data_IF_821499960465
#
_entry.id   IF_821499960465
#
_cell.length_a   1.000
_cell.length_b   1.000
_cell.length_c   1.000
_cell.angle_alpha   90.00
_cell.angle_beta   90.00
_cell.angle_gamma   90.00
#
_symmetry.space_group_name_H-M   'P 1'
#
loop_
_entity.id
_entity.type
_entity.pdbx_description
1 polymer ?
#
# COMPACT_ATOMS: atom_id res chain seq x y z
N UNK A 1 4.09 -3.34 -0.47
CA UNK A 1 3.13 -3.05 0.02
C UNK A 1 2.59 -3.23 1.41
N UNK A 2 3.01 -4.94 1.52
CA UNK A 2 2.62 -5.25 3.15
C UNK A 2 3.17 -4.47 4.28
N UNK A 3 4.37 -4.51 3.79
CA UNK A 3 5.29 -3.82 4.98
C UNK A 3 4.68 -2.06 5.24
N UNK A 4 4.44 -1.63 4.06
CA UNK A 4 3.73 -0.35 4.27
C UNK A 4 2.33 0.22 4.93
N UNK A 5 1.72 -0.79 4.72
CA UNK A 5 0.80 -0.81 5.24
C UNK A 5 0.30 -0.95 6.30
N UNK A 6 1.27 -2.34 7.30
CA UNK A 6 1.46 -3.03 7.75
C UNK A 6 2.18 -1.75 9.13
N UNK A 7 3.18 -0.85 8.71
CA UNK A 7 3.45 0.44 8.95
C UNK A 7 2.75 1.02 9.77
N UNK A 8 1.64 1.68 9.01
CA UNK A 8 0.13 2.42 9.24
C UNK A 8 -0.60 1.44 10.58
N UNK A 9 -0.51 0.39 10.09
CA UNK A 9 -1.49 -0.47 11.67
C UNK A 9 -0.70 -0.41 12.39
N UNK A 10 0.08 -0.57 12.55
CA UNK A 10 1.60 -0.50 14.15
C UNK A 10 1.33 1.47 14.49
N UNK A 11 0.86 2.58 13.87
CA UNK A 11 0.48 3.62 14.68
C UNK A 11 -0.73 3.50 15.14
N UNK A 12 -1.83 2.27 14.72
CA UNK A 12 -2.83 2.35 15.50
C UNK A 12 -2.45 2.01 16.71
N UNK A 13 -1.56 0.92 16.95
CA UNK A 13 -1.80 0.43 18.45
C UNK A 13 -0.08 0.88 19.12
N UNK A 14 0.17 2.17 18.72
CA UNK A 14 1.76 2.55 19.04
C UNK A 14 1.70 3.02 20.85
N UNK A 15 0.88 3.47 21.15
CA UNK A 15 0.46 3.48 22.73
C UNK A 15 0.27 2.08 23.33
N UNK A 16 -0.04 0.88 23.57
CA UNK A 16 -0.17 -0.23 23.84
C UNK A 16 1.35 -0.74 23.04
N UNK A 17 1.85 -0.70 22.11
CA UNK A 17 2.79 -1.32 21.59
C UNK A 17 4.22 -0.88 22.98
N UNK A 18 4.09 0.34 23.57
CA UNK A 18 4.89 1.09 24.01
C UNK A 18 4.75 0.36 25.46
N UNK A 19 3.86 0.09 26.41
CA UNK A 19 3.26 0.00 27.35
C UNK A 19 3.98 -1.48 27.83
N UNK A 20 4.39 -2.36 26.45
CA UNK A 20 4.37 -3.86 27.06
C UNK A 20 5.82 -3.99 26.01
N UNK A 21 6.24 -2.88 25.55
CA UNK A 21 8.00 -3.33 25.34
C UNK A 21 7.93 -3.42 23.28
N UNK A 22 6.81 -3.79 22.81
CA UNK A 22 7.05 -4.23 21.34
C UNK A 22 7.27 -2.97 20.80
N UNK A 23 8.70 -4.02 19.68
CA UNK A 23 9.26 -3.33 19.38
C UNK A 23 8.93 -2.75 17.62
N UNK A 24 7.68 -2.37 17.36
CA UNK A 24 6.66 -2.07 16.25
C UNK A 24 7.70 -1.32 15.41
N UNK A 25 7.24 -1.41 13.90
CA UNK A 25 7.64 -0.64 12.48
C UNK A 25 7.16 0.81 13.11
N UNK A 26 6.08 1.45 13.40
CA UNK A 26 5.56 2.10 14.22
C UNK A 26 6.63 3.39 15.04
N UNK A 27 7.48 2.69 15.95
CA UNK A 27 8.41 3.09 16.11
C UNK A 27 9.84 2.93 16.15
N UNK A 28 10.07 1.73 14.98
CA UNK A 28 11.10 2.25 14.43
C UNK A 28 11.24 3.02 13.46
N UNK A 29 10.38 3.51 12.64
CA UNK A 29 10.33 4.53 12.08
C UNK A 29 9.89 6.05 12.47
N UNK A 30 9.05 5.67 13.34
CA UNK A 30 8.76 7.18 14.09
C UNK A 30 8.22 8.35 13.08
N UNK A 31 9.23 9.77 13.13
CA UNK A 31 8.89 10.79 12.26
C UNK A 31 8.96 10.48 10.57
N UNK A 32 10.39 9.14 10.81
CA UNK A 32 10.71 8.66 9.25
C UNK A 32 9.75 8.08 8.49
N UNK A 33 8.25 7.67 9.32
CA UNK A 33 7.20 6.88 9.17
C UNK A 33 7.00 7.34 7.28
N UNK A 34 6.27 8.85 7.24
CA UNK A 34 6.00 8.78 5.65
C UNK A 34 7.38 8.29 4.50
N UNK A 35 8.60 8.99 5.09
CA UNK A 35 9.45 8.68 4.03
C UNK A 35 9.78 7.09 3.76
N UNK A 36 9.58 5.91 5.06
CA UNK A 36 9.73 4.92 4.63
C UNK A 36 8.32 4.44 3.76
N UNK A 37 7.08 4.43 3.81
CA UNK A 37 5.90 4.23 3.02
C UNK A 37 6.55 4.64 1.61
N UNK A 38 6.33 6.21 1.47
CA UNK A 38 7.00 6.45 -0.21
C UNK A 38 8.09 5.10 -0.79
N UNK A 39 9.47 4.91 -0.18
CA UNK A 39 9.85 3.55 -0.60
C UNK A 39 9.22 2.42 -0.78
N UNK A 40 8.81 1.66 0.39
CA UNK A 40 7.83 0.79 0.16
C UNK A 40 7.15 0.67 -0.61
N UNK A 41 6.09 1.86 -0.64
CA UNK A 41 5.18 1.64 -2.00
C UNK A 41 5.43 2.06 -2.86
N UNK A 42 6.59 2.71 -3.06
CA UNK A 42 6.86 3.25 -4.76
C UNK A 42 8.01 2.00 -5.02
N UNK A 43 8.68 0.66 -3.86
CA UNK A 43 9.39 -0.25 -4.45
C UNK A 43 8.58 -1.57 -4.81
N UNK A 44 7.56 -1.46 -3.92
CA UNK A 44 5.68 -1.95 -4.42
C UNK A 44 5.27 -2.37 -6.07
N UNK A 45 5.58 -0.80 -6.30
CA UNK A 45 4.67 -0.41 -7.57
C UNK A 45 5.64 -0.74 -8.83
N UNK A 46 7.15 -0.07 -8.47
CA UNK A 46 8.10 -0.63 -9.40
C UNK A 46 7.88 -2.48 -9.34
N UNK A 47 8.16 -3.26 -8.66
CA UNK A 47 8.21 -4.38 -8.26
C UNK A 47 7.26 -5.17 -9.08
N UNK A 48 5.60 -4.86 -9.05
CA UNK A 48 4.51 -5.09 -9.45
C UNK A 48 4.82 -4.81 -11.40
N UNK A 49 5.46 -3.49 -11.58
CA UNK A 49 5.25 -2.94 -12.78
C UNK A 49 6.60 -4.04 -13.50
N UNK A 50 7.75 -4.47 -12.91
CA UNK A 50 9.04 -5.42 -13.26
C UNK A 50 7.76 -6.73 -13.95
N UNK A 51 6.96 -7.26 -12.64
CA UNK A 51 6.44 -8.26 -12.87
C UNK A 51 5.05 -8.30 -13.94
N UNK A 52 4.66 -7.57 -14.38
CA UNK A 52 3.57 -6.92 -15.19
C UNK A 52 4.38 -7.05 -16.41
N UNK A 53 5.59 -6.24 -17.28
CA UNK A 53 6.50 -5.97 -17.92
C UNK A 53 6.85 -7.80 -18.26
N UNK A 54 7.53 -8.67 -17.34
CA UNK A 54 7.91 -9.87 -17.69
C UNK A 54 6.72 -10.84 -18.11
N UNK A 55 5.22 -10.71 -18.22
CA UNK A 55 4.16 -11.62 -17.69
C UNK A 55 3.74 -11.10 -19.00
N UNK A 56 3.84 -10.55 -19.77
CA UNK A 56 3.72 -9.79 -21.15
C UNK A 56 2.00 -9.49 -20.97
N UNK A 57 2.00 -8.26 -20.09
CA UNK A 57 0.35 -8.14 -19.98
C UNK A 57 0.08 -7.09 -20.93
N UNK A 58 -1.00 -6.86 -21.40
CA UNK A 58 -1.62 -5.87 -22.44
C UNK A 58 -1.90 -4.91 -21.32
N UNK A 59 -2.65 -3.59 -21.82
CA UNK A 59 -2.77 -2.09 -21.55
C UNK A 59 -3.45 -2.38 -20.10
N UNK A 60 -4.53 -2.77 -19.80
CA UNK A 60 -5.57 -2.63 -18.68
C UNK A 60 -5.01 -3.08 -17.28
N UNK A 61 -3.93 -3.76 -17.32
CA UNK A 61 -3.10 -4.12 -15.93
C UNK A 61 -2.15 -2.75 -15.55
N UNK A 62 -1.87 -2.23 -16.24
CA UNK A 62 -0.94 -1.24 -16.47
C UNK A 62 -1.91 0.10 -16.19
N UNK A 63 -2.92 0.06 -16.48
CA UNK A 63 -3.98 1.26 -15.78
C UNK A 63 -4.55 0.98 -14.26
N UNK A 64 -4.36 -0.58 -14.04
CA UNK A 64 -4.69 -1.23 -12.61
C UNK A 64 -3.62 -0.96 -11.76
N UNK A 65 -2.29 -0.89 -12.26
CA UNK A 65 -1.13 -0.66 -11.66
C UNK A 65 -1.36 0.73 -11.46
N UNK A 66 -1.79 1.67 -11.93
CA UNK A 66 -1.60 3.05 -11.94
C UNK A 66 -2.72 3.23 -10.91
N UNK A 67 -3.59 3.51 -10.96
CA UNK A 67 -4.80 3.13 -9.96
C UNK A 67 -4.62 3.11 -8.71
N UNK A 68 -3.81 1.84 -8.45
CA UNK A 68 -2.98 1.16 -7.23
C UNK A 68 -2.22 2.43 -6.71
N UNK A 69 -1.28 2.88 -7.72
CA UNK A 69 -0.44 3.81 -7.08
C UNK A 69 -0.83 4.98 -6.78
N UNK A 70 -2.02 5.49 -7.73
CA UNK A 70 -2.39 6.95 -7.66
C UNK A 70 -3.45 6.55 -5.67
N UNK A 71 -3.60 5.58 -5.65
CA UNK A 71 -4.72 5.24 -3.94
C UNK A 71 -3.54 4.98 -3.16
N UNK A 72 -2.41 4.29 -3.10
CA UNK A 72 -1.21 4.78 -2.01
C UNK A 72 -0.55 6.31 -2.31
N UNK A 73 -0.28 7.06 -3.19
CA UNK A 73 -0.16 8.38 -2.92
C UNK A 73 -1.25 9.18 -1.87
N UNK A 74 -2.65 8.59 -2.91
CA UNK A 74 -3.66 9.09 -1.51
C UNK A 74 -3.29 8.98 -0.29
N UNK A 75 -3.38 7.68 -0.01
CA UNK A 75 -3.01 6.89 1.65
C UNK A 75 -2.19 7.78 1.94
N UNK A 76 -0.92 7.95 1.48
CA UNK A 76 0.43 9.15 1.98
C UNK A 76 -0.03 10.82 2.34
N UNK A 77 -0.96 11.18 1.67
CA UNK A 77 -1.33 12.20 1.26
C UNK A 77 -2.16 12.72 2.64
N UNK A 78 -3.25 11.64 2.78
CA UNK A 78 -4.25 11.89 3.95
C UNK A 78 -4.29 11.43 5.36
N UNK A 79 -3.08 10.26 5.83
CA UNK A 79 -2.43 9.77 6.76
C UNK A 79 -1.74 10.97 7.92
N UNK A 80 -2.28 10.96 8.96
CA UNK A 80 -1.91 11.23 9.86
C UNK A 80 -1.72 10.29 11.32
N UNK A 81 -0.19 10.15 11.29
CA UNK A 81 0.08 8.94 12.10
C UNK A 81 -0.17 9.65 13.75
N UNK A 82 -0.88 10.61 14.27
CA UNK A 82 -0.80 10.55 15.45
C UNK A 82 -2.79 10.60 15.82
N UNK A 83 -3.51 10.03 14.75
CA UNK A 83 -4.67 10.19 14.71
C UNK A 83 -4.94 8.17 14.56
N UNK A 84 -4.94 7.40 15.23
CA UNK A 84 -4.89 5.80 15.56
C UNK A 84 -6.32 5.68 14.98
N UNK A 85 -7.44 6.37 14.89
CA UNK A 85 -8.62 6.05 14.27
C UNK A 85 -8.40 6.17 12.55
N UNK A 86 -7.63 7.32 12.24
CA UNK A 86 -7.77 7.38 11.08
C UNK A 86 -6.35 6.40 10.69
N UNK A 87 -5.48 5.98 11.33
CA UNK A 87 -4.25 5.16 11.10
C UNK A 87 -5.31 3.79 10.78
N UNK A 88 -5.84 3.68 11.19
CA UNK A 88 -7.13 1.99 10.69
C UNK A 88 -7.89 2.49 9.77
N UNK A 89 -8.31 3.72 9.23
CA UNK A 89 -9.20 3.24 8.18
C UNK A 89 -8.35 3.62 6.99
N UNK A 90 -7.10 3.88 7.01
CA UNK A 90 -6.06 4.27 5.63
C UNK A 90 -5.71 3.19 5.68
N UNK A 91 -5.28 1.95 6.95
CA UNK A 91 -5.12 0.75 6.95
C UNK A 91 -6.05 -0.28 5.86
N UNK A 92 -7.62 0.00 6.43
CA UNK A 92 -8.74 -0.84 6.14
C UNK A 92 -8.76 -0.46 4.32
N UNK A 93 -8.46 0.67 3.90
CA UNK A 93 -8.45 0.87 2.67
C UNK A 93 -7.77 0.58 1.65
N UNK A 94 -6.41 -0.60 2.23
CA UNK A 94 -6.02 -1.34 0.99
C UNK A 94 -6.70 -2.50 0.60
N UNK A 95 -7.59 -2.84 1.23
CA UNK A 95 -8.66 -3.49 0.73
C UNK A 95 -8.61 -3.19 -1.29
N UNK A 96 -9.50 -1.56 -0.90
CA UNK A 96 -9.61 -1.06 -2.11
C UNK A 96 -8.32 -0.28 -2.82
N UNK A 97 -7.11 -0.73 -2.48
CA UNK A 97 -6.11 -0.31 -3.55
C UNK A 97 -6.10 -2.45 -4.07
N UNK A 98 -5.97 -3.09 -3.41
CA UNK A 98 -5.92 -4.45 -4.12
C UNK A 98 -7.15 -4.63 -4.94
N UNK A 99 -8.17 -4.12 -5.14
CA UNK A 99 -9.41 -4.76 -5.92
C UNK A 99 -9.36 -3.48 -7.06
N UNK A 100 -8.22 -2.56 -7.26
CA UNK A 100 -8.06 -1.57 -8.48
C UNK A 100 -7.15 -2.54 -9.31
N UNK A 101 -5.92 -2.87 -8.60
CA UNK A 101 -5.32 -3.88 -8.98
C UNK A 101 -5.51 -4.98 -9.91
N UNK A 102 -6.48 -5.56 -8.82
CA UNK A 102 -7.26 -7.18 -9.42
C UNK A 102 -7.64 -6.76 -10.97
N UNK A 103 -8.43 -5.35 -10.25
CA UNK A 103 -9.48 -5.06 -11.60
C UNK A 103 -8.71 -5.40 -12.81
N UNK A 104 -7.77 -4.61 -12.76
CA UNK A 104 -6.95 -4.60 -14.19
C UNK A 104 -5.83 -5.75 -14.42
N UNK A 105 -5.68 -6.68 -13.83
CA UNK A 105 -5.53 -7.96 -14.17
C UNK A 105 -6.74 -8.59 -14.60
N UNK A 106 -7.89 -8.64 -13.97
CA UNK A 106 -8.41 -9.68 -14.37
C UNK A 106 -9.38 -9.28 -16.02
N UNK A 107 -9.48 -7.72 -15.90
CA UNK A 107 -9.73 -7.28 -17.59
C UNK A 107 -8.47 -8.12 -18.35
N UNK A 108 -7.46 -7.51 -18.11
CA UNK A 108 -6.47 -8.21 -18.81
C UNK A 108 -6.38 -9.32 -18.93
N UNK A 109 -6.85 -10.37 -18.20
CA UNK A 109 -6.93 -11.79 -18.40
C UNK A 109 -8.01 -12.16 -19.34
N UNK A 110 -9.08 -11.51 -19.21
CA UNK A 110 -10.42 -11.58 -20.11
C UNK A 110 -9.90 -11.25 -21.59
N UNK A 111 -9.37 -9.97 -21.76
CA UNK A 111 -8.75 -9.24 -23.39
C UNK A 111 -7.96 -10.45 -24.15
N UNK A 112 -6.66 -11.12 -23.04
CA UNK A 112 -5.77 -12.10 -23.63
C UNK A 112 -6.76 -13.61 -23.87
N UNK A 113 -7.64 -13.85 -23.39
CA UNK A 113 -8.90 -15.39 -23.83
C UNK A 113 -9.62 -14.53 -24.91
N UNK A 114 -9.77 -13.77 -24.89
CA UNK A 114 -10.92 -13.07 -26.50
C UNK A 114 -9.90 -13.16 -27.66
#
# INVERSE_FOLDING_TARGET
>A
WVIGYDTIYAHQDAEDDALIGIKSTARLFGDRTYQALIVFYGLAVILIGVALTLAGVLWPAWVGLAAFAAHLGWQIARLDVGVPALCLRVFKSNRDAGLLLFAGLLVDAVMRTA
#
